data_IF_451204025372
#
_entry.id   IF_451204025372
#
_cell.length_a   1.000
_cell.length_b   1.000
_cell.length_c   1.000
_cell.angle_alpha   90.00
_cell.angle_beta   90.00
_cell.angle_gamma   90.00
#
_symmetry.space_group_name_H-M   'P 1'
#
loop_
_entity.id
_entity.type
_entity.pdbx_description
1 polymer ?
#
# COMPACT_ATOMS: atom_id res chain seq x y z
N UNK A 1 19.74 10.11 -4.02
CA UNK A 1 18.28 9.60 -3.55
C UNK A 1 17.84 8.68 -4.44
N UNK A 2 17.71 7.34 -4.35
CA UNK A 2 16.76 6.47 -5.14
C UNK A 2 15.36 6.65 -6.21
N UNK A 3 15.73 6.82 -7.82
CA UNK A 3 14.83 6.64 -8.16
C UNK A 3 13.92 5.59 -8.58
N UNK A 4 12.60 5.67 -8.62
CA UNK A 4 11.90 4.57 -8.71
C UNK A 4 11.65 4.89 -10.40
N UNK A 5 11.73 3.09 -10.69
CA UNK A 5 11.87 3.34 -12.12
C UNK A 5 10.91 1.75 -12.31
N UNK A 6 10.46 1.66 -13.99
CA UNK A 6 9.99 0.73 -14.22
C UNK A 6 9.91 -0.70 -14.20
N UNK A 7 9.73 -1.89 -13.48
CA UNK A 7 9.72 -3.42 -12.85
C UNK A 7 10.22 -3.55 -11.93
N UNK A 8 9.93 -2.09 -10.95
CA UNK A 8 10.04 -2.04 -9.36
C UNK A 8 9.26 -2.24 -8.85
N UNK A 9 9.03 -3.26 -7.80
CA UNK A 9 7.73 -4.04 -7.11
C UNK A 9 8.18 -3.24 -5.60
N UNK A 10 7.66 -2.43 -4.88
CA UNK A 10 7.47 -1.88 -3.31
C UNK A 10 5.98 -1.74 -3.24
N UNK A 11 5.79 -1.48 -2.18
CA UNK A 11 4.50 -1.09 -0.98
C UNK A 11 4.47 0.34 -1.21
N UNK A 12 3.15 0.84 -1.55
CA UNK A 12 2.58 1.67 -1.29
C UNK A 12 2.12 1.42 0.06
N UNK A 13 2.31 2.51 0.95
CA UNK A 13 1.66 2.54 2.67
C UNK A 13 1.06 3.84 3.35
N UNK A 14 0.34 3.50 3.91
CA UNK A 14 -0.55 4.58 4.66
C UNK A 14 -1.09 4.47 6.06
N UNK A 15 -0.79 4.89 7.07
CA UNK A 15 -0.81 4.34 8.27
C UNK A 15 -1.58 5.50 9.12
N UNK A 16 -2.15 4.79 10.18
CA UNK A 16 -3.23 6.30 11.46
C UNK A 16 -2.46 5.72 12.60
N UNK A 17 -1.49 6.32 13.64
CA UNK A 17 -1.22 6.06 13.96
C UNK A 17 -1.31 6.99 15.09
N UNK A 18 -0.96 6.33 16.71
CA UNK A 18 -1.17 7.13 17.60
C UNK A 18 -2.28 7.86 18.25
N UNK A 19 -3.20 6.88 17.77
CA UNK A 19 -4.65 7.69 18.05
C UNK A 19 -5.61 7.49 19.44
N UNK A 20 -4.94 6.90 19.93
CA UNK A 20 -5.37 6.47 21.13
C UNK A 20 -6.47 5.53 21.13
N UNK A 21 -7.00 4.52 20.16
CA UNK A 21 -8.16 3.97 19.97
C UNK A 21 -7.83 3.21 19.32
N UNK A 22 -6.99 2.91 18.40
CA UNK A 22 -6.55 1.78 17.92
C UNK A 22 -5.74 2.37 16.74
N UNK A 23 -4.38 1.91 16.69
CA UNK A 23 -3.99 2.11 15.08
C UNK A 23 -4.52 1.15 13.97
N UNK A 24 -4.08 1.85 12.59
CA UNK A 24 -4.80 1.55 11.36
C UNK A 24 -3.82 1.87 10.08
N UNK A 25 -3.60 1.09 9.42
CA UNK A 25 -2.64 0.91 7.94
C UNK A 25 -3.16 -0.08 7.06
N UNK A 26 -3.41 0.52 5.86
CA UNK A 26 -3.37 -0.05 4.81
C UNK A 26 -2.04 -0.15 3.42
N UNK A 27 -1.45 -1.15 3.27
CA UNK A 27 -0.48 -1.62 3.08
C UNK A 27 -0.97 -2.23 1.54
N UNK A 28 -0.70 -1.80 0.15
CA UNK A 28 -0.90 -2.63 -1.44
C UNK A 28 0.82 -2.86 -1.89
N UNK A 29 1.00 -3.64 -2.06
CA UNK A 29 1.76 -4.28 -2.98
C UNK A 29 1.52 -3.19 -4.22
N UNK A 30 2.50 -2.83 -4.98
CA UNK A 30 2.53 -2.29 -6.45
C UNK A 30 3.54 -2.91 -7.27
N UNK A 31 3.63 -3.03 -8.65
CA UNK A 31 4.52 -3.12 -9.68
C UNK A 31 4.22 -1.63 -10.33
N UNK A 32 5.78 -0.92 -10.53
CA UNK A 32 5.75 0.27 -11.46
C UNK A 32 5.74 -0.25 -12.93
N UNK A 33 4.71 0.45 -14.02
CA UNK A 33 4.66 -0.24 -15.23
C UNK A 33 4.78 0.91 -15.82
N UNK A 34 5.03 1.06 -17.07
CA UNK A 34 5.13 2.44 -17.73
C UNK A 34 4.21 3.29 -17.88
N UNK A 35 2.74 2.15 -17.71
CA UNK A 35 1.26 3.17 -17.83
C UNK A 35 1.62 3.61 -16.19
N UNK A 36 1.97 3.75 -15.19
CA UNK A 36 1.59 3.63 -13.58
C UNK A 36 1.84 2.28 -12.62
N UNK A 37 1.29 2.66 -11.66
CA UNK A 37 1.20 1.45 -10.65
C UNK A 37 0.29 0.94 -10.89
N UNK A 38 0.92 -0.41 -11.02
CA UNK A 38 -0.78 -1.81 -10.96
C UNK A 38 -0.62 -2.02 -9.27
N UNK A 39 -1.56 -1.72 -8.53
CA UNK A 39 -1.82 -3.03 -7.73
C UNK A 39 -2.25 -4.37 -7.82
N UNK A 40 -1.01 -5.16 -6.90
CA UNK A 40 -1.32 -6.73 -6.95
C UNK A 40 -1.80 -7.08 -5.72
N UNK A 41 -2.24 -5.91 -4.82
CA UNK A 41 -3.28 -6.85 -3.52
C UNK A 41 -4.29 -6.74 -3.74
N UNK A 42 -5.51 -7.72 -3.52
CA UNK A 42 -6.63 -8.37 -3.64
C UNK A 42 -7.33 -8.30 -2.57
N UNK A 43 -7.16 -8.23 -1.28
CA UNK A 43 -7.76 -8.24 -0.38
C UNK A 43 -8.93 -7.22 -0.17
N UNK A 44 -9.82 -7.36 0.12
CA UNK A 44 -10.97 -5.96 0.64
C UNK A 44 -10.39 -5.18 1.52
N UNK A 45 -10.03 -3.94 0.95
CA UNK A 45 -10.15 -2.44 2.04
C UNK A 45 -10.91 -2.90 2.97
N UNK A 46 -10.71 -2.17 4.59
CA UNK A 46 -11.68 -1.88 5.29
C UNK A 46 -11.61 -3.02 6.37
N UNK A 47 -12.18 -2.26 7.90
CA UNK A 47 -12.11 -3.26 8.74
C UNK A 47 -12.66 -4.34 8.42
N UNK A 48 -12.31 -5.48 9.19
CA UNK A 48 -12.74 -6.69 9.01
C UNK A 48 -13.44 -6.97 10.79
N UNK A 49 -14.62 -7.32 10.41
CA UNK A 49 -15.53 -7.32 11.07
C UNK A 49 -15.88 -9.37 11.51
N UNK A 50 -15.15 -9.77 12.66
CA UNK A 50 -15.48 -10.94 13.18
C UNK A 50 -16.58 -11.12 14.06
#
# INVERSE_FOLDING_TARGET
>A
DLKIETGMSFHILSWLMGTGRGDDFVSNTVLLTDAGAEVLTRTPAGPIVR
#
